data_IF_945955537111
#
_entry.id   IF_945955537111
#
_cell.length_a   1.000
_cell.length_b   1.000
_cell.length_c   1.000
_cell.angle_alpha   90.00
_cell.angle_beta   90.00
_cell.angle_gamma   90.00
#
_symmetry.space_group_name_H-M   'P 1'
#
loop_
_entity.id
_entity.type
_entity.pdbx_description
1 polymer ?
#
# COMPACT_ATOMS: atom_id res chain seq x y z
N UNK A 1 -78.57 -11.62 -28.54
CA UNK A 1 -77.64 -11.20 -28.86
C UNK A 1 -77.06 -10.03 -27.43
N UNK A 2 -76.22 -10.89 -26.90
CA UNK A 2 -75.96 -10.06 -25.39
C UNK A 2 -74.40 -9.70 -25.71
N UNK A 3 -74.06 -8.34 -25.35
CA UNK A 3 -72.72 -7.67 -25.46
C UNK A 3 -71.96 -8.26 -23.98
N UNK A 4 -70.64 -8.56 -24.28
CA UNK A 4 -69.87 -9.00 -23.64
C UNK A 4 -69.20 -7.79 -22.53
N UNK A 5 -68.44 -7.65 -21.57
CA UNK A 5 -67.82 -7.01 -20.90
C UNK A 5 -66.40 -6.87 -21.01
N UNK A 6 -66.40 -5.55 -21.83
CA UNK A 6 -64.81 -5.11 -21.77
C UNK A 6 -63.90 -5.25 -20.01
N UNK A 7 -62.85 -5.74 -19.97
CA UNK A 7 -61.74 -6.18 -19.00
C UNK A 7 -60.67 -4.91 -19.13
N UNK A 8 -61.05 -4.23 -18.48
CA UNK A 8 -59.72 -3.00 -18.15
C UNK A 8 -58.50 -3.77 -17.45
N UNK A 9 -57.58 -3.80 -18.16
CA UNK A 9 -56.36 -4.23 -17.76
C UNK A 9 -55.87 -3.01 -17.29
N UNK A 10 -55.55 -2.65 -15.64
CA UNK A 10 -55.15 -1.79 -15.36
C UNK A 10 -53.12 -2.37 -15.20
N UNK A 11 -52.49 -2.00 -15.62
CA UNK A 11 -51.04 -2.18 -15.78
C UNK A 11 -50.40 -0.89 -14.77
N UNK A 12 -50.07 -1.59 -13.46
CA UNK A 12 -49.34 -0.72 -12.50
C UNK A 12 -47.91 -0.45 -13.02
N UNK A 13 -47.49 0.58 -13.41
CA UNK A 13 -46.06 0.97 -13.27
C UNK A 13 -45.36 0.92 -12.18
N UNK A 14 -44.66 -0.27 -12.09
CA UNK A 14 -43.88 0.21 -10.57
C UNK A 14 -42.38 0.75 -11.01
N UNK A 15 -42.61 2.14 -10.81
CA UNK A 15 -41.83 3.35 -10.87
C UNK A 15 -40.20 2.79 -9.88
N UNK A 16 -39.53 2.08 -9.99
CA UNK A 16 -38.44 1.48 -8.87
C UNK A 16 -37.12 2.74 -8.99
N UNK A 17 -38.01 3.90 -7.86
CA UNK A 17 -36.69 4.57 -7.52
C UNK A 17 -35.70 4.06 -7.14
N UNK A 18 -34.46 3.92 -8.22
CA UNK A 18 -33.03 3.59 -7.95
C UNK A 18 -32.17 5.19 -6.56
N UNK A 19 -32.74 4.67 -5.31
CA UNK A 19 -32.30 5.59 -4.36
C UNK A 19 -30.43 5.43 -4.60
N UNK A 20 -29.91 6.54 -5.29
CA UNK A 20 -28.35 7.10 -5.50
C UNK A 20 -27.82 7.12 -3.95
N UNK A 21 -27.35 5.98 -3.23
CA UNK A 21 -26.57 6.02 -2.30
C UNK A 21 -26.02 7.38 -1.83
N UNK A 22 -25.85 8.35 -1.00
CA UNK A 22 -25.16 9.23 -1.25
C UNK A 22 -23.85 9.14 -1.35
N UNK A 23 -22.80 9.63 -2.06
CA UNK A 23 -21.30 9.88 -2.22
C UNK A 23 -20.74 9.56 -0.95
N UNK A 24 -20.69 8.82 -0.17
CA UNK A 24 -19.69 8.99 1.15
C UNK A 24 -18.60 10.18 1.00
N UNK A 25 -19.15 10.87 1.63
CA UNK A 25 -17.68 12.45 1.32
C UNK A 25 -16.98 11.56 2.27
N UNK A 26 -15.55 11.80 1.57
CA UNK A 26 -14.20 11.28 2.08
C UNK A 26 -14.02 12.08 3.72
N UNK A 27 -13.49 11.73 4.72
CA UNK A 27 -13.21 12.53 5.79
C UNK A 27 -12.54 13.67 5.28
N UNK A 28 -12.17 14.41 6.13
CA UNK A 28 -11.09 15.27 6.38
C UNK A 28 -10.36 14.57 7.31
N UNK A 29 -9.25 14.77 7.53
CA UNK A 29 -8.08 13.98 8.56
C UNK A 29 -7.39 12.90 8.04
N UNK A 30 -7.65 11.89 7.54
CA UNK A 30 -7.04 10.99 7.13
C UNK A 30 -5.65 10.58 7.19
N UNK A 31 -5.51 9.50 7.66
CA UNK A 31 -4.29 9.02 8.32
C UNK A 31 -3.81 7.95 6.48
N UNK A 32 -2.94 8.93 5.97
CA UNK A 32 -2.73 8.35 4.38
C UNK A 32 -1.25 7.86 4.50
N UNK A 33 -1.24 6.17 3.86
CA UNK A 33 -0.46 5.52 3.76
C UNK A 33 -0.13 5.53 2.23
N UNK A 34 1.27 5.24 1.67
CA UNK A 34 1.88 5.67 0.59
C UNK A 34 2.34 4.25 0.03
N UNK A 35 1.30 3.02 -0.71
CA UNK A 35 2.08 1.66 -0.95
C UNK A 35 2.34 1.29 -2.28
N UNK A 36 4.02 1.04 -2.45
CA UNK A 36 4.43 1.44 -3.47
C UNK A 36 5.82 0.25 -3.44
N UNK A 37 6.64 0.23 -4.35
CA UNK A 37 7.30 -0.95 -4.36
C UNK A 37 6.77 -2.31 -6.06
N UNK A 38 6.55 -3.45 -6.28
CA UNK A 38 6.54 -3.98 -7.09
C UNK A 38 5.58 -5.19 -7.33
N UNK A 39 4.84 -5.71 -8.02
CA UNK A 39 3.96 -7.32 -8.04
C UNK A 39 3.63 -7.38 -6.75
N UNK A 40 4.44 -8.03 -5.62
CA UNK A 40 3.91 -8.21 -4.61
C UNK A 40 3.65 -7.15 -3.66
N UNK A 41 3.55 -5.86 -3.85
CA UNK A 41 3.05 -4.85 -3.11
C UNK A 41 1.36 -4.57 -3.79
N UNK A 42 1.79 -4.48 -4.94
CA UNK A 42 0.51 -4.58 -5.63
C UNK A 42 -1.01 -5.50 -5.69
N UNK A 43 -0.39 -6.64 -5.08
CA UNK A 43 -1.15 -7.86 -4.78
C UNK A 43 -1.19 -8.62 -6.19
N UNK A 44 -1.30 -10.10 -6.11
CA UNK A 44 -1.64 -10.93 -7.01
C UNK A 44 -2.21 -12.50 -7.05
N UNK A 45 -2.59 -12.33 -5.41
CA UNK A 45 -3.22 -13.80 -4.68
C UNK A 45 -4.92 -13.64 -4.98
N UNK A 46 -5.19 -14.51 -5.44
CA UNK A 46 -6.91 -15.13 -5.27
C UNK A 46 -7.66 -14.28 -4.77
N UNK A 47 -8.54 -13.48 -5.26
CA UNK A 47 -9.26 -12.59 -4.34
C UNK A 47 -10.53 -13.53 -3.55
N UNK A 48 -11.04 -13.16 -2.61
CA UNK A 48 -11.48 -13.97 -2.09
C UNK A 48 -12.92 -13.46 -1.23
N UNK A 49 -14.07 -13.68 -0.93
CA UNK A 49 -15.40 -12.47 -0.62
C UNK A 49 -14.49 -11.94 0.16
N UNK A 50 -13.75 -12.18 1.57
CA UNK A 50 -13.48 -11.44 2.74
C UNK A 50 -12.61 -10.27 2.44
N UNK A 51 -11.75 -10.60 0.95
CA UNK A 51 -11.23 -9.27 0.82
C UNK A 51 -11.63 -8.37 -0.29
N UNK A 52 -13.12 -8.28 -0.27
CA UNK A 52 -13.89 -7.36 -1.04
C UNK A 52 -14.72 -6.85 0.12
N UNK A 53 -14.82 -7.50 1.21
CA UNK A 53 -15.65 -6.95 2.49
C UNK A 53 -15.06 -5.21 3.07
N UNK A 54 -15.43 -3.94 2.70
CA UNK A 54 -14.81 -3.02 3.23
C UNK A 54 -14.70 -3.17 4.30
N UNK A 55 -13.33 -2.27 5.46
CA UNK A 55 -13.81 -2.00 6.41
C UNK A 55 -14.05 -0.24 6.79
N UNK A 56 -14.92 -0.01 7.54
CA UNK A 56 -16.06 1.45 7.13
C UNK A 56 -15.04 2.35 7.71
N UNK A 57 -14.04 2.23 7.84
CA UNK A 57 -13.15 3.50 8.33
C UNK A 57 -11.37 3.38 7.65
N UNK A 58 -11.78 2.67 6.74
CA UNK A 58 -10.64 2.40 5.24
C UNK A 58 -10.66 2.67 3.83
N UNK A 59 -10.23 3.62 3.53
CA UNK A 59 -10.41 4.60 2.16
C UNK A 59 -9.25 3.95 1.12
N UNK A 60 -9.39 3.94 -0.37
CA UNK A 60 -8.22 4.11 -1.22
C UNK A 60 -8.37 4.37 -2.15
N UNK A 61 -7.25 5.11 -2.74
CA UNK A 61 -7.40 6.69 -3.81
C UNK A 61 -7.72 5.61 -5.08
N UNK A 62 -8.73 5.57 -5.58
CA UNK A 62 -8.55 4.88 -7.24
C UNK A 62 -7.46 5.43 -8.15
N UNK A 63 -7.57 5.05 -9.42
CA UNK A 63 -6.81 5.51 -10.49
C UNK A 63 -6.73 6.84 -10.53
N UNK A 64 -8.39 7.48 -10.54
CA UNK A 64 -8.83 8.32 -11.00
C UNK A 64 -8.83 9.51 -9.86
N UNK A 65 -8.07 9.36 -8.93
CA UNK A 65 -7.70 10.42 -7.46
C UNK A 65 -9.27 10.52 -6.62
N UNK A 66 -10.36 9.48 -7.13
CA UNK A 66 -11.30 9.51 -6.12
C UNK A 66 -10.90 8.62 -4.69
N UNK A 67 -11.84 8.58 -4.01
CA UNK A 67 -11.85 7.88 -2.63
C UNK A 67 -12.64 7.21 -2.55
N UNK A 68 -12.33 5.72 -2.21
CA UNK A 68 -13.53 5.00 -1.99
C UNK A 68 -13.08 4.00 -1.00
N UNK A 69 -14.16 2.98 -0.50
CA UNK A 69 -14.20 1.76 0.76
C UNK A 69 -12.66 1.34 -0.01
N UNK A 70 -12.01 0.97 1.16
CA UNK A 70 -10.86 -0.12 0.51
C UNK A 70 -11.39 -1.27 0.37
N UNK A 71 -10.98 -2.05 -0.88
CA UNK A 71 -11.28 -3.42 -1.14
C UNK A 71 -10.34 -3.80 -2.36
N UNK A 72 -9.87 -5.12 -2.20
CA UNK A 72 -8.86 -6.02 -3.31
C UNK A 72 -9.69 -6.07 -4.80
N UNK A 73 -9.05 -6.16 -5.59
CA UNK A 73 -7.79 -5.62 -6.39
C UNK A 73 -7.59 -4.64 -6.05
N UNK A 74 -6.75 -3.67 -5.15
CA UNK A 74 -6.64 -2.24 -4.75
C UNK A 74 -5.68 -2.18 -5.74
N UNK A 75 -4.78 -2.31 -6.39
CA UNK A 75 -3.98 -1.73 -7.34
C UNK A 75 -3.87 -1.84 -9.03
N UNK A 76 -3.52 -1.24 -9.90
CA UNK A 76 -4.19 -0.96 -11.47
C UNK A 76 -2.83 -0.72 -12.28
N UNK A 77 -2.10 -1.55 -11.73
CA UNK A 77 -0.63 -1.46 -12.58
C UNK A 77 -0.92 -2.18 -13.85
N UNK A 78 -1.50 -3.46 -13.62
CA UNK A 78 -1.99 -5.03 -14.51
C UNK A 78 -3.25 -5.43 -13.82
N UNK A 79 -4.45 -4.65 -14.81
CA UNK A 79 -5.87 -5.11 -14.38
C UNK A 79 -6.00 -6.78 -14.36
N UNK A 80 -5.01 -6.80 -15.23
CA UNK A 80 -5.24 -8.65 -15.60
C UNK A 80 -4.67 -9.38 -14.96
N UNK A 81 -3.53 -9.19 -14.16
CA UNK A 81 -3.00 -9.82 -13.04
C UNK A 81 -3.45 -9.59 -11.34
N UNK A 82 -3.76 -8.35 -11.59
CA UNK A 82 -3.56 -7.55 -9.88
C UNK A 82 -4.98 -8.48 -9.00
N UNK A 83 -4.58 -8.59 -7.82
CA UNK A 83 -5.75 -9.54 -6.79
C UNK A 83 -5.33 -9.33 -5.45
N UNK A 84 -5.53 -10.48 -4.51
CA UNK A 84 -5.29 -9.94 -3.10
C UNK A 84 -3.79 -9.45 -2.96
N UNK A 85 -3.96 -8.23 -2.03
CA UNK A 85 -2.48 -8.19 -1.61
C UNK A 85 -2.34 -7.76 -0.53
N UNK A 86 -1.41 -7.20 0.43
CA UNK A 86 -1.19 -6.78 1.84
C UNK A 86 -1.95 -5.58 2.41
N UNK A 87 -2.47 -4.49 1.67
CA UNK A 87 -2.64 -3.61 1.78
C UNK A 87 -4.02 -3.11 2.30
N UNK A 88 -4.49 -4.21 1.76
CA UNK A 88 -5.98 -4.05 2.62
C UNK A 88 -6.30 -4.87 4.45
N UNK A 89 -5.88 -5.81 3.99
CA UNK A 89 -5.44 -6.32 5.58
C UNK A 89 -4.96 -5.39 6.81
N UNK A 90 -3.57 -4.96 5.90
CA UNK A 90 -2.60 -3.86 6.68
C UNK A 90 -3.72 -2.48 6.65
N UNK A 91 -4.49 -2.06 6.16
CA UNK A 91 -5.73 -0.86 6.52
C UNK A 91 -6.63 -1.48 7.62
N UNK A 92 -7.01 -2.67 7.47
CA UNK A 92 -7.84 -3.09 8.53
C UNK A 92 -7.32 -3.13 9.52
N UNK A 93 -6.38 -3.66 10.01
CA UNK A 93 -6.00 -3.77 11.15
C UNK A 93 -5.26 -2.40 12.02
N UNK A 94 -4.83 -1.43 11.24
CA UNK A 94 -4.21 -0.10 12.31
C UNK A 94 -5.70 0.56 12.08
N UNK A 95 -6.86 0.51 11.81
CA UNK A 95 -8.04 1.09 11.87
C UNK A 95 -8.65 0.27 13.31
N UNK A 96 -8.42 -0.64 13.36
CA UNK A 96 -9.02 -1.41 14.60
C UNK A 96 -8.45 -1.43 15.87
N UNK A 97 -7.10 -0.86 15.83
CA UNK A 97 -5.82 -0.33 17.02
C UNK A 97 -6.39 1.15 17.12
N UNK A 98 -6.90 2.45 16.00
CA UNK A 98 -7.18 3.16 16.31
C UNK A 98 -8.54 3.79 16.02
N UNK A 99 -9.55 3.31 16.97
CA UNK A 99 -10.84 3.45 16.59
C UNK A 99 -11.63 5.22 15.68
N UNK A 100 -10.69 6.29 16.25
CA UNK A 100 -11.18 7.18 16.21
C UNK A 100 -10.89 7.84 15.02
N UNK A 101 -9.91 7.03 14.22
CA UNK A 101 -8.97 7.53 13.19
C UNK A 101 -9.30 6.66 11.88
N UNK A 102 -9.15 7.79 11.09
CA UNK A 102 -9.62 6.97 9.86
C UNK A 102 -8.57 6.68 8.76
N UNK A 103 -8.16 6.01 7.55
CA UNK A 103 -7.26 5.57 6.88
C UNK A 103 -7.44 5.88 5.42
N UNK A 104 -6.20 6.05 4.75
CA UNK A 104 -6.21 6.38 3.56
C UNK A 104 -5.11 5.73 2.54
N UNK A 105 -5.27 4.69 2.39
CA UNK A 105 -4.82 3.89 1.31
C UNK A 105 -4.22 4.59 -0.06
N UNK A 106 -2.87 4.57 -0.48
CA UNK A 106 -2.49 5.12 -2.02
C UNK A 106 -2.34 4.68 -2.51
N UNK A 107 -2.33 3.46 -3.95
CA UNK A 107 -1.65 2.36 -4.68
C UNK A 107 -1.01 3.10 -5.82
N UNK A 108 0.48 2.63 -5.69
CA UNK A 108 1.15 3.64 -6.83
C UNK A 108 2.16 2.21 -6.74
N UNK A 109 2.16 0.86 -6.63
CA UNK A 109 2.99 0.06 -6.87
C UNK A 109 2.87 -0.39 -8.49
N UNK A 110 4.61 -0.64 -9.06
CA UNK A 110 4.29 -1.55 -10.66
C UNK A 110 4.73 -2.47 -10.55
N UNK A 111 4.17 -3.24 -11.08
CA UNK A 111 4.86 -5.26 -11.19
C UNK A 111 6.06 -4.57 -12.18
N UNK A 112 6.96 -5.53 -11.45
CA UNK A 112 8.35 -5.88 -12.19
C UNK A 112 9.22 -5.22 -12.41
N UNK A 113 8.82 -3.76 -11.52
CA UNK A 113 10.15 -2.36 -11.99
C UNK A 113 11.13 -3.00 -10.45
N UNK A 114 12.35 -2.58 -11.40
CA UNK A 114 13.86 -2.62 -10.61
C UNK A 114 13.49 -1.16 -9.35
N UNK A 115 14.67 -1.40 -8.60
CA UNK A 115 14.84 -0.18 -7.62
C UNK A 115 15.15 1.67 -8.39
N UNK A 116 16.11 1.61 -9.89
CA UNK A 116 16.48 2.42 -10.35
C UNK A 116 15.21 3.00 -10.97
N UNK A 117 14.24 2.17 -11.70
CA UNK A 117 13.04 2.83 -11.89
C UNK A 117 11.78 3.43 -10.85
N UNK A 118 12.51 3.21 -9.48
CA UNK A 118 11.97 3.97 -8.75
C UNK A 118 12.71 5.46 -8.27
N UNK A 119 13.83 5.53 -8.70
CA UNK A 119 14.99 6.70 -8.53
C UNK A 119 14.24 8.55 -8.66
N UNK A 120 14.77 8.95 -8.12
CA UNK A 120 14.08 10.54 -8.35
C UNK A 120 13.66 10.79 -9.61
N UNK A 121 12.91 11.55 -10.08
CA UNK A 121 12.53 11.97 -11.41
C UNK A 121 12.28 10.55 -12.23
N UNK A 122 12.36 9.50 -12.04
CA UNK A 122 11.58 8.54 -12.75
C UNK A 122 10.41 8.33 -12.72
N UNK A 123 9.70 7.59 -13.55
CA UNK A 123 8.07 7.80 -13.85
C UNK A 123 7.58 7.03 -12.49
N UNK A 124 7.68 5.77 -11.97
CA UNK A 124 7.37 5.41 -10.76
C UNK A 124 7.54 6.53 -9.88
N UNK A 125 8.83 6.69 -9.04
CA UNK A 125 9.21 8.06 -8.23
C UNK A 125 7.58 8.98 -8.92
N UNK A 126 7.91 9.70 -9.72
CA UNK A 126 7.03 10.80 -10.07
C UNK A 126 5.30 10.35 -10.19
N UNK A 127 4.90 9.19 -10.71
CA UNK A 127 3.68 9.22 -9.99
C UNK A 127 3.36 8.82 -8.69
N UNK A 128 3.96 8.33 -8.00
CA UNK A 128 3.93 8.10 -6.39
C UNK A 128 3.79 8.93 -5.99
N UNK A 129 5.22 9.89 -6.19
CA UNK A 129 4.50 11.36 -5.16
C UNK A 129 3.50 11.99 -5.78
N UNK A 130 3.20 12.15 -6.84
CA UNK A 130 1.95 13.34 -7.68
C UNK A 130 0.59 12.91 -6.88
N UNK A 131 0.18 11.19 -6.80
CA UNK A 131 -0.60 10.39 -6.41
C UNK A 131 -1.05 11.39 -4.42
N UNK A 132 0.41 10.64 -4.10
CA UNK A 132 0.50 10.85 -2.82
C UNK A 132 -0.01 12.76 -2.26
N UNK A 133 0.95 13.75 -3.12
CA UNK A 133 0.15 14.91 -3.42
C UNK A 133 -0.97 14.94 -3.29
N UNK A 134 -1.87 14.10 -3.97
CA UNK A 134 -3.11 14.64 -4.32
C UNK A 134 -3.87 14.13 -3.11
N UNK A 135 -3.60 12.62 -2.60
CA UNK A 135 -3.78 12.09 -1.33
C UNK A 135 -3.97 13.31 0.01
N UNK A 136 -2.74 14.00 0.07
CA UNK A 136 -2.90 14.69 1.32
C UNK A 136 -3.53 16.19 1.15
N UNK A 137 -4.43 16.52 0.20
CA UNK A 137 -5.60 17.27 0.35
C UNK A 137 -6.33 17.07 1.46
N UNK A 138 -6.44 15.96 1.86
CA UNK A 138 -7.62 15.43 2.60
C UNK A 138 -6.87 14.57 4.03
N UNK A 139 -5.44 14.72 3.93
CA UNK A 139 -4.62 14.12 5.49
C UNK A 139 -3.45 14.54 5.66
N UNK A 140 -3.04 13.56 6.17
CA UNK A 140 -1.62 13.67 6.68
C UNK A 140 -0.57 12.45 5.86
N UNK A 141 0.78 12.00 5.76
CA UNK A 141 1.28 11.13 5.59
C UNK A 141 1.47 9.83 6.84
N UNK A 142 0.69 9.20 7.24
CA UNK A 142 1.37 8.22 8.24
C UNK A 142 2.01 7.46 8.34
N UNK A 143 2.66 7.00 6.93
CA UNK A 143 3.81 5.86 6.73
C UNK A 143 4.08 5.35 5.15
N UNK A 144 4.96 4.89 4.97
CA UNK A 144 5.25 4.49 3.38
C UNK A 144 5.11 2.55 3.28
N UNK A 145 4.91 2.38 2.55
CA UNK A 145 5.22 0.84 2.81
C UNK A 145 5.54 0.02 1.32
N UNK A 146 7.01 -0.87 1.46
CA UNK A 146 7.50 -0.97 0.42
C UNK A 146 7.85 -2.28 0.67
N UNK A 147 7.74 -2.77 -1.01
CA UNK A 147 7.67 -4.13 -1.10
C UNK A 147 7.91 -4.34 -2.82
N UNK A 148 9.43 -4.62 -2.65
CA UNK A 148 10.30 -4.88 -4.07
C UNK A 148 12.06 -5.23 -3.26
N UNK A 149 12.43 -6.01 -4.20
CA UNK A 149 13.56 -6.73 -4.35
C UNK A 149 13.75 -7.93 -5.39
N UNK A 150 12.78 -8.07 -5.87
CA UNK A 150 12.72 -9.58 -6.59
C UNK A 150 13.53 -8.88 -7.84
N UNK A 151 13.58 -7.92 -8.74
CA UNK A 151 14.22 -7.11 -10.16
C UNK A 151 15.45 -6.97 -9.57
N UNK A 152 15.49 -6.61 -8.82
CA UNK A 152 17.05 -6.77 -8.06
C UNK A 152 17.99 -7.91 -7.06
N UNK A 153 17.70 -9.17 -7.77
CA UNK A 153 18.22 -10.36 -6.96
C UNK A 153 19.34 -10.54 -7.74
N UNK A 154 20.03 -9.74 -8.23
CA UNK A 154 20.99 -10.02 -9.08
C UNK A 154 22.55 -9.79 -7.85
N UNK A 155 23.63 -10.60 -7.54
CA UNK A 155 24.24 -9.90 -6.66
C UNK A 155 24.89 -8.74 -6.68
N UNK A 156 25.28 -7.82 -8.15
CA UNK A 156 25.50 -6.87 -7.93
C UNK A 156 24.65 -5.54 -7.76
N UNK A 157 23.28 -6.02 -8.18
CA UNK A 157 22.12 -5.15 -7.86
C UNK A 157 21.97 -5.21 -6.19
N UNK A 158 21.75 -6.19 -5.44
CA UNK A 158 21.67 -6.16 -4.35
C UNK A 158 23.04 -5.77 -3.56
N UNK A 159 23.96 -5.98 -3.73
CA UNK A 159 25.48 -4.80 -3.06
C UNK A 159 24.87 -3.60 -2.67
N UNK A 160 24.50 -3.28 -3.57
CA UNK A 160 24.40 -1.86 -3.86
C UNK A 160 22.51 -1.30 -3.16
N UNK A 161 21.46 -2.23 -3.16
CA UNK A 161 20.65 -1.75 -3.02
C UNK A 161 19.87 -1.29 -1.80
N UNK A 162 20.86 -1.37 -0.43
CA UNK A 162 20.58 -0.20 0.31
C UNK A 162 20.68 1.34 0.91
N UNK A 163 21.62 1.34 -0.10
CA UNK A 163 22.21 2.80 -0.43
C UNK A 163 21.72 3.48 -1.57
N UNK A 164 21.03 2.72 -2.50
CA UNK A 164 20.07 3.38 -3.41
C UNK A 164 18.36 3.74 -3.05
N UNK A 165 18.28 2.89 -2.28
CA UNK A 165 16.75 2.59 -1.80
C UNK A 165 16.84 4.03 -0.77
N UNK A 166 18.21 3.87 0.43
CA UNK A 166 18.01 5.04 1.23
C UNK A 166 18.17 6.20 0.71
N UNK A 167 18.73 6.46 -0.38
CA UNK A 167 18.52 8.17 -1.29
C UNK A 167 17.41 7.95 -1.64
N UNK A 168 16.80 6.83 -2.41
CA UNK A 168 15.73 7.28 -2.65
C UNK A 168 14.67 7.61 -1.93
N UNK A 169 14.39 7.01 -0.70
CA UNK A 169 13.86 7.46 0.10
C UNK A 169 13.63 8.61 1.29
N UNK A 170 14.93 9.19 1.56
CA UNK A 170 15.12 10.53 1.73
C UNK A 170 14.93 11.72 0.58
N UNK A 171 14.68 11.08 -0.27
CA UNK A 171 14.18 12.45 -1.11
C UNK A 171 12.29 12.29 -1.12
N UNK A 172 11.94 10.70 -1.27
CA UNK A 172 10.29 10.88 -1.27
C UNK A 172 10.19 11.60 -0.03
N UNK A 173 10.31 11.39 1.26
CA UNK A 173 10.02 12.31 2.57
C UNK A 173 10.63 13.62 2.13
N UNK A 174 11.45 14.06 1.71
CA UNK A 174 11.82 15.67 1.70
C UNK A 174 10.65 16.26 0.11
N UNK A 175 10.65 15.68 -0.60
CA UNK A 175 8.99 16.03 -1.58
C UNK A 175 8.10 15.96 -1.22
N UNK A 176 7.88 15.00 0.01
CA UNK A 176 6.21 15.22 0.52
C UNK A 176 6.41 16.07 1.85
N UNK A 177 7.37 16.36 1.93
CA UNK A 177 7.11 17.31 3.57
C UNK A 177 7.10 16.19 4.65
N UNK A 178 7.72 15.48 4.66
CA UNK A 178 7.07 14.05 5.72
C UNK A 178 8.95 13.35 6.43
N UNK A 179 9.50 13.97 6.68
CA UNK A 179 11.09 13.39 6.97
C UNK A 179 10.88 12.48 7.93
N UNK A 180 10.68 12.71 8.69
CA UNK A 180 9.83 11.09 9.53
C UNK A 180 8.90 10.21 9.81
N UNK A 181 8.43 10.13 8.82
CA UNK A 181 7.07 8.81 8.06
C UNK A 181 8.30 7.94 7.70
N UNK A 182 7.45 7.21 8.79
CA UNK A 182 7.53 5.49 9.22
C UNK A 182 7.54 4.93 7.88
N UNK A 183 8.70 3.67 7.49
CA UNK A 183 9.25 3.12 6.08
C UNK A 183 9.22 1.76 6.64
N UNK A 184 7.68 0.72 6.33
CA UNK A 184 7.91 -0.59 6.65
C UNK A 184 8.40 -1.16 5.35
N UNK A 185 9.20 -1.64 4.87
CA UNK A 185 9.91 -3.08 3.98
C UNK A 185 9.40 -3.88 4.32
N UNK A 186 9.26 -4.82 2.94
CA UNK A 186 8.82 -6.35 3.27
C UNK A 186 10.22 -7.02 2.63
N UNK A 187 10.61 -8.39 3.32
CA UNK A 187 11.40 -9.31 2.71
C UNK A 187 10.61 -10.06 1.71
N UNK A 188 11.01 -10.37 0.10
CA UNK A 188 10.80 -11.06 -0.57
C UNK A 188 10.48 -12.38 -0.33
N UNK A 189 9.71 -13.47 -1.09
CA UNK A 189 9.23 -14.64 -0.63
C UNK A 189 10.63 -15.83 -0.42
N UNK A 190 10.95 -15.64 0.65
CA UNK A 190 11.64 -16.96 0.72
C UNK A 190 11.50 -18.91 0.20
N UNK A 191 10.59 -18.81 -0.84
CA UNK A 191 10.44 -20.14 -1.85
C UNK A 191 11.20 -19.34 -3.19
N UNK A 192 11.81 -18.27 -3.71
CA UNK A 192 12.73 -17.73 -4.31
C UNK A 192 14.29 -18.34 -4.20
N UNK A 193 14.46 -19.24 -5.32
CA UNK A 193 16.06 -19.57 -5.72
C UNK A 193 17.03 -18.13 -5.40
N UNK A 194 17.10 -17.64 -6.07
CA UNK A 194 17.80 -16.06 -6.07
C UNK A 194 17.86 -15.16 -4.93
N UNK A 195 16.62 -15.50 -4.21
CA UNK A 195 16.51 -14.41 -3.25
C UNK A 195 17.14 -13.72 -1.87
N UNK A 196 18.32 -14.71 -1.49
CA UNK A 196 19.42 -14.89 -0.35
C UNK A 196 19.57 -12.84 -0.48
N UNK A 197 20.48 -12.96 -1.62
CA UNK A 197 21.56 -11.61 -1.72
C UNK A 197 20.50 -10.48 -1.54
N UNK A 198 19.31 -10.33 -1.86
CA UNK A 198 18.06 -8.92 -1.91
C UNK A 198 17.85 -8.90 -0.36
N UNK A 199 17.20 -10.11 0.09
CA UNK A 199 16.77 -10.59 1.34
C UNK A 199 17.48 -10.30 2.45
N UNK A 200 19.04 -10.32 2.63
CA UNK A 200 20.09 -10.24 3.42
C UNK A 200 20.35 -8.53 3.17
N UNK A 201 19.74 -7.83 1.59
CA UNK A 201 20.06 -6.46 1.61
C UNK A 201 18.76 -5.70 2.41
N UNK A 202 17.67 -6.48 2.22
CA UNK A 202 16.54 -5.82 2.78
C UNK A 202 16.44 -5.76 4.19
N UNK A 203 16.88 -6.79 4.82
CA UNK A 203 17.18 -6.94 6.63
C UNK A 203 18.01 -5.94 6.71
N UNK A 204 18.73 -5.35 6.46
CA UNK A 204 19.53 -4.28 7.05
C UNK A 204 19.26 -2.43 6.50
N UNK A 205 18.01 -2.57 5.83
CA UNK A 205 17.70 -1.56 5.70
C UNK A 205 17.68 -0.40 6.93
N UNK A 206 17.08 -0.89 8.01
CA UNK A 206 16.70 -0.05 9.19
C UNK A 206 17.98 0.72 9.64
N UNK A 207 19.30 0.36 9.33
CA UNK A 207 20.41 0.64 9.37
C UNK A 207 21.19 1.73 8.45
N UNK A 208 20.40 1.93 7.36
CA UNK A 208 20.71 2.74 6.44
C UNK A 208 19.33 4.06 6.48
N UNK A 209 17.99 3.62 6.96
CA UNK A 209 17.04 4.57 6.75
C UNK A 209 16.55 4.64 8.27
N UNK A 210 16.61 6.36 8.78
CA UNK A 210 15.74 6.36 10.23
C UNK A 210 14.45 6.19 10.04
N UNK A 211 13.67 5.75 10.87
CA UNK A 211 12.32 5.36 11.35
C UNK A 211 12.15 3.88 9.86
N UNK A 212 12.57 3.20 10.05
CA UNK A 212 12.84 1.80 8.90
C UNK A 212 12.14 0.67 10.08
N UNK A 213 11.68 -0.35 9.98
CA UNK A 213 11.57 -1.39 10.33
C UNK A 213 11.03 -3.10 8.83
N UNK A 214 11.62 -3.57 9.06
CA UNK A 214 11.71 -5.11 8.24
C UNK A 214 11.00 -5.82 8.55
N UNK A 215 10.18 -6.15 7.54
CA UNK A 215 9.41 -7.47 7.82
C UNK A 215 9.38 -8.69 6.99
N UNK A 216 9.86 -9.61 7.84
CA UNK A 216 10.22 -10.80 7.83
C UNK A 216 9.27 -11.63 6.75
N UNK A 217 9.12 -12.40 5.56
CA UNK A 217 8.47 -13.52 4.78
C UNK A 217 8.38 -15.11 5.14
N UNK A 218 9.25 -15.16 6.52
CA UNK A 218 9.55 -16.38 7.10
C UNK A 218 8.27 -17.23 6.96
N UNK A 219 7.78 -18.80 6.54
CA UNK A 219 6.91 -19.40 6.49
C UNK A 219 5.59 -19.34 6.02
N UNK A 220 5.89 -17.82 4.62
CA UNK A 220 4.78 -17.51 4.00
C UNK A 220 5.25 -18.19 2.56
N UNK A 221 3.72 -18.57 1.69
CA UNK A 221 4.18 -19.62 0.63
C UNK A 221 3.68 -19.04 -0.27
N UNK A 222 4.03 -19.40 -1.84
CA UNK A 222 3.71 -19.15 -3.20
C UNK A 222 2.90 -19.57 -3.65
N UNK A 223 1.89 -18.40 -4.59
CA UNK A 223 0.87 -19.30 -5.31
C UNK A 223 1.29 -20.14 -6.40
N UNK A 224 2.00 -20.90 -6.56
CA UNK A 224 2.41 -21.93 -7.05
C UNK A 224 3.47 -21.48 -8.28
N UNK A 225 3.78 -20.19 -8.50
CA UNK A 225 4.53 -19.33 -9.53
C UNK A 225 6.32 -19.17 -8.95
N UNK A 226 6.52 -19.74 -7.88
CA UNK A 226 7.70 -19.52 -6.87
C UNK A 226 7.64 -18.10 -7.15
N UNK A 227 7.07 -16.92 -7.10
CA UNK A 227 7.16 -16.19 -7.60
C UNK A 227 6.39 -14.80 -6.72
N UNK A 228 5.25 -15.06 -6.61
CA UNK A 228 4.29 -13.86 -5.69
C UNK A 228 3.53 -14.91 -4.94
N UNK A 229 3.23 -14.52 -3.74
CA UNK A 229 2.41 -14.81 -2.79
C UNK A 229 1.07 -15.33 -2.91
N UNK A 230 0.66 -16.31 -2.08
CA UNK A 230 -0.49 -17.02 -2.30
C UNK A 230 -1.59 -15.89 -1.35
N UNK A 231 -2.81 -15.93 -1.77
CA UNK A 231 -3.56 -14.83 -0.59
C UNK A 231 -4.02 -15.45 0.82
N UNK A 232 -3.34 -16.33 1.58
CA UNK A 232 -3.02 -16.17 2.97
C UNK A 232 -1.66 -15.19 3.67
N UNK A 233 -0.80 -15.69 2.63
CA UNK A 233 0.13 -14.87 2.87
C UNK A 233 0.39 -13.38 2.32
N UNK A 234 -0.42 -12.94 1.72
CA UNK A 234 -0.63 -11.45 1.59
C UNK A 234 -1.22 -11.27 2.44
N UNK A 235 -2.43 -11.55 3.20
CA UNK A 235 -2.86 -10.98 4.57
C UNK A 235 -2.00 -10.92 5.76
N UNK A 236 -1.24 -12.77 5.71
CA UNK A 236 -0.70 -12.78 6.70
C UNK A 236 1.38 -11.78 6.82
N UNK A 237 1.42 -11.16 5.43
CA UNK A 237 2.38 -9.72 5.34
C UNK A 237 1.44 -8.29 5.65
N UNK A 238 0.26 -8.35 5.73
CA UNK A 238 -0.42 -7.36 6.05
C UNK A 238 -0.02 -7.12 7.45
N UNK A 239 -0.53 -8.20 8.18
CA UNK A 239 -0.69 -8.60 9.61
C UNK A 239 0.57 -7.69 10.14
N UNK A 240 1.96 -8.22 9.84
CA UNK A 240 3.01 -7.92 9.82
C UNK A 240 3.90 -6.58 9.61
N UNK A 241 3.39 -6.34 8.48
CA UNK A 241 3.19 -5.01 8.22
C UNK A 241 2.70 -4.21 9.35
N UNK A 242 1.52 -3.97 9.79
CA UNK A 242 0.61 -3.19 10.68
C UNK A 242 1.28 -3.37 11.84
N UNK A 243 1.31 -4.68 12.81
CA UNK A 243 2.48 -4.90 13.49
C UNK A 243 3.72 -3.63 13.73
N UNK A 244 4.84 -3.99 12.85
CA UNK A 244 5.96 -3.03 12.67
C UNK A 244 5.65 -1.71 12.56
N UNK A 245 4.38 -1.20 11.75
CA UNK A 245 4.09 0.23 11.65
C UNK A 245 3.86 0.46 13.26
N UNK A 246 2.84 0.32 13.82
CA UNK A 246 2.58 0.44 15.18
C UNK A 246 3.69 0.67 16.07
N UNK A 247 4.30 -0.43 16.13
CA UNK A 247 5.62 -0.61 16.72
C UNK A 247 6.36 0.96 16.94
N UNK A 248 6.67 1.05 14.98
CA UNK A 248 7.44 2.07 15.05
C UNK A 248 6.77 3.89 15.58
N UNK A 249 5.60 4.08 15.52
CA UNK A 249 4.62 4.58 15.54
C UNK A 249 4.22 5.00 16.71
N UNK A 250 4.19 3.96 17.14
CA UNK A 250 4.72 4.52 19.28
C UNK A 250 5.93 4.77 20.03
N UNK A 251 7.02 4.77 19.36
CA UNK A 251 8.42 4.92 19.61
C UNK A 251 8.85 6.76 19.14
N UNK A 252 8.98 7.41 20.26
CA UNK A 252 9.25 9.06 20.01
C UNK A 252 10.35 9.04 19.70
N UNK A 253 10.31 9.79 18.48
CA UNK A 253 11.53 10.26 17.39
C UNK A 253 12.60 10.66 18.46
N UNK A 254 13.90 9.81 18.68
CA UNK A 254 15.07 10.82 19.39
C UNK A 254 15.67 11.50 18.34
N UNK A 255 15.39 12.45 18.69
CA UNK A 255 16.48 13.28 17.51
C UNK A 255 17.57 13.03 17.89
N UNK A 256 18.75 12.80 17.78
CA UNK A 256 20.31 12.63 17.78
C UNK A 256 20.59 14.09 18.08
N UNK A 257 21.30 14.55 18.92
CA UNK A 257 21.56 16.10 19.01
C UNK A 257 22.69 16.36 17.97
N UNK A 258 22.42 17.50 17.57
CA UNK A 258 23.19 17.46 15.96
C UNK A 258 24.21 18.60 16.61
N UNK A 259 25.11 17.91 17.35
CA UNK A 259 26.73 18.07 17.45
C UNK A 259 27.49 18.86 16.25
N UNK A 260 27.06 20.43 16.51
CA UNK A 260 27.61 21.74 16.09
C UNK A 260 29.20 21.52 16.44
N UNK A 261 30.28 21.24 15.84
CA UNK A 261 31.84 21.13 16.06
C UNK A 261 31.80 22.58 16.18
N UNK A 262 32.11 23.21 17.17
CA UNK A 262 32.78 24.63 17.19
C UNK A 262 33.48 25.30 16.40
N UNK A 263 32.96 26.49 15.57
CA UNK A 263 33.70 27.44 14.72
C UNK A 263 35.39 27.48 15.34
N UNK A 264 36.29 26.95 15.09
CA UNK A 264 37.71 27.53 15.50
C UNK A 264 37.77 28.84 14.81
N UNK A 265 38.25 29.75 15.70
CA UNK A 265 38.32 31.01 15.00
C UNK A 265 40.23 31.14 15.42
#
# INVERSE_FOLDING_TARGET
MTPAPLRAVMACLYLALLAVAPAQSVPDNLQIFLLIGQSNMAGRGAVEPQDQAPHPRVFMLTKELAWVPAIDPMHFDKPERIGTGLGKTFGALVADAAPEAVFGLVPAAFGGSALDEWAPGQLHYVNAVARAKAALQHGRLAGILWHQGEADSAPDKAATYAVRFAKMIAQLRADLDAQDVPVIVGETGRFRADGAAINAALSHLPEFVPHCAFVSAEGLADKGDKLHFDSPSFRELGRRYAAAWQTLAATPVQLKPILVSPRKN
#
